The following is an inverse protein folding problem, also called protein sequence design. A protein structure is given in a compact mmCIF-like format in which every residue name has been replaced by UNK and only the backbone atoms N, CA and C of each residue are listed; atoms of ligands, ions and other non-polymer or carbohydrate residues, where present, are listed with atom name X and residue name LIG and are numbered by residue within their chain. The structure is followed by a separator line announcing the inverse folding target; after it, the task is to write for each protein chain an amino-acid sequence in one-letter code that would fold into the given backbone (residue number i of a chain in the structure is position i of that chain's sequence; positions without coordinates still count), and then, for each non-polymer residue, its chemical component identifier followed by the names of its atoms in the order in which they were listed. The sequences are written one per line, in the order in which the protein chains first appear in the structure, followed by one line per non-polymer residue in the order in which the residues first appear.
data_IF_876754701921
#
_entry.id   IF_876754701921
#
_cell.length_a   1.000
_cell.length_b   1.000
_cell.length_c   1.000
_cell.angle_alpha   90.00
_cell.angle_beta   90.00
_cell.angle_gamma   90.00
#
_symmetry.space_group_name_H-M   'P 1'
#
loop_
_entity.id
_entity.type
_entity.pdbx_description
1 polymer ?
#
# COMPACT_ATOMS: atom_id res chain seq x y z
N UNK A 1 18.61 12.72 16.21
CA UNK A 1 17.47 12.77 17.07
C UNK A 1 17.79 11.10 17.17
N UNK A 2 17.21 11.07 18.21
CA UNK A 2 16.83 9.64 18.35
C UNK A 2 15.81 9.20 18.40
N UNK A 3 14.99 8.27 18.45
CA UNK A 3 13.66 7.64 18.34
C UNK A 3 12.77 8.04 19.42
N UNK A 4 13.53 7.96 20.53
CA UNK A 4 13.32 8.12 21.69
C UNK A 4 12.90 9.75 21.84
N UNK A 5 13.19 10.44 21.60
CA UNK A 5 13.51 11.87 21.61
C UNK A 5 12.35 12.37 20.88
N UNK A 6 11.82 11.90 19.16
CA UNK A 6 10.83 11.77 18.61
C UNK A 6 9.35 11.30 19.31
N UNK A 7 9.81 10.49 19.72
CA UNK A 7 8.32 10.05 20.21
C UNK A 7 8.01 10.85 21.57
N UNK A 8 8.58 12.16 22.22
CA UNK A 8 8.29 12.81 22.94
C UNK A 8 7.27 13.91 22.36
N UNK A 9 7.55 14.26 21.20
CA UNK A 9 6.43 15.07 20.54
C UNK A 9 5.43 13.96 19.43
N UNK A 10 5.49 13.05 19.09
CA UNK A 10 5.05 12.42 17.85
C UNK A 10 4.93 11.09 18.69
N UNK A 11 3.58 10.72 18.08
CA UNK A 11 2.76 9.55 18.42
C UNK A 11 2.58 8.99 17.06
N UNK A 12 2.72 7.83 16.76
CA UNK A 12 2.91 6.84 15.71
C UNK A 12 1.65 5.92 15.71
N UNK A 13 0.56 6.01 14.74
CA UNK A 13 -0.53 4.93 14.84
C UNK A 13 -0.12 3.88 14.22
N UNK A 14 0.04 2.67 14.15
CA UNK A 14 0.50 1.62 13.21
C UNK A 14 -0.89 1.05 13.00
N UNK A 15 -1.58 1.00 11.90
CA UNK A 15 -2.05 -0.50 11.24
C UNK A 15 -1.80 -1.39 10.30
N UNK A 16 -0.84 -2.56 10.69
CA UNK A 16 -0.10 -3.65 10.43
C UNK A 16 -1.16 -3.94 9.10
N UNK A 17 -1.83 -4.81 8.77
CA UNK A 17 -2.85 -5.19 7.75
C UNK A 17 -4.08 -4.52 8.01
N UNK A 18 -4.48 -3.76 7.39
CA UNK A 18 -5.95 -3.46 6.85
C UNK A 18 -6.78 -4.51 6.13
N UNK A 19 -6.48 -5.91 5.49
CA UNK A 19 -7.26 -6.33 4.99
C UNK A 19 -6.80 -7.52 5.14
N UNK A 20 -7.12 -8.19 6.59
CA UNK A 20 -6.46 -9.12 7.17
C UNK A 20 -7.37 -10.58 6.29
N UNK A 21 -8.59 -10.17 5.44
CA UNK A 21 -9.06 -11.55 5.19
C UNK A 21 -8.10 -11.86 3.10
N UNK A 22 -7.86 -10.51 2.47
CA UNK A 22 -7.60 -10.74 1.13
C UNK A 22 -6.07 -11.36 1.52
N UNK A 23 -5.36 -10.74 2.77
CA UNK A 23 -4.49 -11.18 3.36
C UNK A 23 -4.39 -13.05 3.04
N UNK A 24 -4.70 -13.25 4.07
CA UNK A 24 -5.08 -15.27 3.92
C UNK A 24 -5.37 -15.31 2.16
N UNK A 25 -6.52 -14.90 1.57
CA UNK A 25 -6.25 -15.16 0.37
C UNK A 25 -5.89 -15.14 -0.60
N UNK A 26 -4.60 -14.15 -0.41
CA UNK A 26 -3.61 -14.20 -0.96
C UNK A 26 -2.34 -14.89 -1.08
N UNK A 27 -2.67 -16.10 0.12
CA UNK A 27 -1.46 -17.18 0.10
C UNK A 27 -1.79 -18.24 -0.79
N UNK A 28 -2.93 -18.97 -0.59
CA UNK A 28 -3.49 -19.56 -1.60
C UNK A 28 -3.38 -18.89 -3.21
N UNK A 29 -3.98 -18.15 -3.36
CA UNK A 29 -4.20 -17.32 -4.47
C UNK A 29 -3.21 -16.31 -4.79
N UNK A 30 -2.14 -16.34 -4.96
CA UNK A 30 -0.95 -14.56 -5.10
C UNK A 30 -1.56 -14.12 -5.90
N UNK A 31 -2.81 -14.12 -6.70
CA UNK A 31 -3.04 -12.59 -8.07
C UNK A 31 -4.40 -11.85 -6.90
N UNK A 32 -4.58 -12.45 -5.95
CA UNK A 32 -5.74 -11.82 -5.33
C UNK A 32 -5.19 -10.48 -4.60
N UNK A 33 -6.28 -9.62 -4.69
CA UNK A 33 -5.70 -7.94 -4.37
C UNK A 33 -6.80 -7.79 -3.25
N UNK A 34 -8.11 -8.30 -3.48
CA UNK A 34 -9.69 -7.37 -2.84
C UNK A 34 -9.50 -7.87 -1.44
N UNK A 35 -10.59 -7.73 -0.85
CA UNK A 35 -11.20 -8.25 0.51
C UNK A 35 -12.16 -8.89 0.31
N UNK A 36 -12.67 -10.07 1.21
CA UNK A 36 -13.26 -10.95 1.02
C UNK A 36 -14.78 -10.42 1.25
N UNK A 37 -15.26 -9.56 0.86
CA UNK A 37 -16.42 -9.59 0.87
C UNK A 37 -17.22 -10.57 -0.46
N UNK A 38 -18.10 -10.83 0.02
CA UNK A 38 -19.17 -12.19 -0.88
C UNK A 38 -19.68 -10.89 -1.77
N UNK A 39 -19.26 -11.35 -3.10
CA UNK A 39 -20.05 -10.73 -4.22
C UNK A 39 -20.55 -11.83 -5.30
N UNK A 40 -21.34 -11.87 -5.94
CA UNK A 40 -21.99 -12.69 -6.82
C UNK A 40 -22.07 -11.69 -8.24
N UNK A 41 -20.86 -12.67 -8.64
CA UNK A 41 -20.03 -11.90 -9.92
C UNK A 41 -21.61 -12.15 -11.56
N UNK A 42 -21.34 -13.12 -11.55
CA UNK A 42 -22.65 -13.75 -12.42
C UNK A 42 -23.71 -13.31 -12.19
N UNK A 43 -24.88 -13.49 -11.24
CA UNK A 43 -25.96 -13.47 -10.99
C UNK A 43 -26.39 -14.36 -10.39
N UNK A 44 -25.83 -15.35 -10.41
CA UNK A 44 -26.78 -17.19 -10.55
C UNK A 44 -26.73 -17.19 -9.08
N UNK A 45 -26.77 -16.69 -8.19
CA UNK A 45 -26.83 -16.58 -6.38
C UNK A 45 -25.99 -17.21 -5.67
N UNK A 46 -25.24 -17.50 -6.59
CA UNK A 46 -24.15 -18.05 -5.34
C UNK A 46 -23.02 -17.37 -5.29
N UNK A 47 -21.77 -17.45 -4.51
CA UNK A 47 -20.72 -16.46 -4.76
C UNK A 47 -19.45 -17.19 -4.14
N UNK A 48 -18.43 -16.71 -4.75
CA UNK A 48 -17.08 -17.10 -4.76
C UNK A 48 -16.38 -18.72 -5.13
N UNK A 49 -17.00 -18.89 -6.41
CA UNK A 49 -17.04 -20.34 -6.57
C UNK A 49 -16.01 -21.00 -7.27
N UNK A 50 -15.67 -20.11 -8.19
CA UNK A 50 -14.21 -21.29 -8.88
C UNK A 50 -13.04 -20.34 -8.96
N UNK A 51 -11.94 -19.82 -7.43
CA UNK A 51 -10.94 -19.20 -7.47
C UNK A 51 -9.78 -20.32 -8.26
N UNK A 52 -8.81 -19.98 -8.59
CA UNK A 52 -7.61 -20.33 -9.87
C UNK A 52 -7.04 -20.60 -8.59
N UNK A 53 -6.82 -22.36 -9.19
CA UNK A 53 -6.07 -23.42 -8.24
C UNK A 53 -4.40 -23.42 -9.04
N UNK A 54 -3.92 -23.69 -8.44
CA UNK A 54 -2.42 -24.18 -8.58
C UNK A 54 -2.68 -26.33 -8.72
N UNK A 55 -2.90 -26.08 -9.83
CA UNK A 55 -2.79 -27.90 -10.50
C UNK A 55 -1.64 -28.49 -10.39
N UNK A 56 -0.63 -28.39 -10.62
CA UNK A 56 0.17 -28.76 -10.55
C UNK A 56 1.05 -29.12 -9.13
N UNK A 57 0.66 -28.10 -8.13
CA UNK A 57 1.40 -27.97 -6.91
C UNK A 57 2.64 -26.99 -7.21
N UNK A 58 2.85 -26.74 -8.02
CA UNK A 58 4.63 -26.09 -7.94
C UNK A 58 4.41 -24.16 -7.24
N UNK A 59 3.21 -24.37 -6.36
CA UNK A 59 3.07 -22.85 -5.45
C UNK A 59 2.90 -21.60 -6.41
N UNK A 60 2.72 -21.91 -7.78
CA UNK A 60 2.42 -20.70 -8.69
C UNK A 60 0.76 -20.86 -9.28
N UNK A 61 0.26 -19.97 -9.24
CA UNK A 61 -1.28 -20.17 -10.58
C UNK A 61 -0.58 -19.27 -11.98
N UNK A 62 -0.20 -19.92 -13.08
CA UNK A 62 0.05 -19.24 -14.05
C UNK A 62 -1.42 -18.21 -14.68
N UNK A 63 -1.13 -16.97 -15.62
CA UNK A 63 -1.70 -16.59 -16.48
C UNK A 63 -1.81 -16.68 -18.00
N UNK A 64 -2.10 -17.16 -18.30
CA UNK A 64 -2.07 -17.54 -19.83
C UNK A 64 -2.96 -16.65 -21.04
N UNK A 65 -2.11 -16.55 -22.05
CA UNK A 65 -2.78 -16.02 -23.15
C UNK A 65 -2.31 -16.49 -24.61
N UNK A 66 -3.50 -16.73 -25.60
CA UNK A 66 -3.07 -16.56 -26.71
C UNK A 66 -4.03 -15.77 -27.60
N UNK A 67 -3.85 -16.25 -29.29
CA UNK A 67 -4.71 -15.31 -30.69
C UNK A 67 -6.14 -15.20 -29.81
N UNK A 68 -6.33 -16.32 -29.17
CA UNK A 68 -8.28 -16.41 -29.38
C UNK A 68 -8.67 -16.59 -27.34
N UNK A 69 -7.87 -16.32 -26.70
CA UNK A 69 -8.36 -16.67 -25.61
C UNK A 69 -7.24 -16.60 -24.51
N UNK A 70 -7.51 -16.43 -23.08
CA UNK A 70 -6.60 -16.22 -21.70
C UNK A 70 -7.52 -16.56 -20.55
N UNK A 71 -6.56 -16.96 -19.74
CA UNK A 71 -7.28 -17.25 -18.70
C UNK A 71 -5.84 -17.55 -17.06
N UNK A 72 -6.49 -18.14 -16.49
CA UNK A 72 -5.83 -18.47 -15.13
C UNK A 72 -5.78 -20.02 -15.22
N UNK A 73 -4.68 -20.76 -14.35
CA UNK A 73 -4.78 -21.90 -13.73
C UNK A 73 -5.62 -22.26 -12.96
N UNK A 74 -6.34 -23.67 -13.28
CA UNK A 74 -7.56 -24.20 -12.48
C UNK A 74 -8.26 -25.05 -13.29
N UNK A 75 -9.36 -25.63 -12.44
CA UNK A 75 -10.27 -26.30 -12.97
C UNK A 75 -12.04 -25.25 -12.66
N UNK A 76 -13.04 -26.26 -13.41
CA UNK A 76 -14.47 -26.16 -13.46
C UNK A 76 -14.91 -27.03 -12.22
N UNK A 77 -14.77 -26.70 -11.02
CA UNK A 77 -15.28 -26.94 -9.91
C UNK A 77 -16.74 -27.48 -9.46
N UNK A 78 -17.50 -26.78 -10.39
CA UNK A 78 -19.17 -27.28 -9.63
C UNK A 78 -19.79 -27.48 -11.37
N UNK A 79 -19.27 -27.61 -12.08
CA UNK A 79 -19.36 -28.28 -13.61
C UNK A 79 -20.76 -27.45 -14.15
N UNK A 80 -20.68 -26.28 -14.51
CA UNK A 80 -21.38 -25.10 -15.39
C UNK A 80 -20.54 -25.58 -17.14
N UNK A 81 -19.65 -25.30 -17.11
CA UNK A 81 -18.86 -25.13 -18.10
C UNK A 81 -17.77 -24.86 -18.21
N UNK A 82 -17.51 -23.69 -17.42
CA UNK A 82 -16.88 -22.65 -17.24
C UNK A 82 -15.36 -22.58 -16.33
N UNK A 83 -14.46 -21.99 -16.75
CA UNK A 83 -13.08 -22.68 -16.17
C UNK A 83 -12.60 -21.07 -15.59
N UNK A 84 -12.44 -21.43 -13.91
CA UNK A 84 -11.94 -20.30 -12.94
C UNK A 84 -12.55 -19.24 -13.15
N UNK A 85 -14.46 -19.17 -13.02
CA UNK A 85 -15.20 -18.09 -12.88
C UNK A 85 -15.72 -18.04 -11.50
N UNK A 86 -15.87 -16.91 -10.75
CA UNK A 86 -16.42 -16.53 -9.21
C UNK A 86 -15.05 -16.34 -8.53
N UNK A 87 -13.74 -15.72 -9.22
CA UNK A 87 -12.92 -15.68 -8.11
C UNK A 87 -13.49 -15.16 -6.51
N UNK A 88 -12.61 -15.33 -5.60
CA UNK A 88 -12.83 -14.56 -4.08
C UNK A 88 -12.97 -13.55 -4.47
N UNK A 89 -14.18 -12.76 -4.24
CA UNK A 89 -14.62 -11.64 -4.57
C UNK A 89 -14.07 -10.13 -4.09
N UNK A 90 -15.44 -9.70 -3.68
CA UNK A 90 -14.75 -8.43 -2.95
C UNK A 90 -14.59 -6.70 -3.33
N UNK A 91 -14.04 -6.11 -3.01
CA UNK A 91 -13.76 -4.50 -3.13
C UNK A 91 -12.35 -4.30 -3.20
N UNK A 92 -11.99 -3.69 -3.72
CA UNK A 92 -10.53 -3.06 -4.01
C UNK A 92 -10.84 -1.82 -2.91
N UNK A 93 -10.22 -2.25 -1.79
CA UNK A 93 -10.19 -1.08 -0.81
C UNK A 93 -9.79 0.41 -1.25
N UNK A 94 -8.68 0.58 -1.82
CA UNK A 94 -8.43 1.84 -2.47
C UNK A 94 -9.02 2.29 -3.92
N UNK A 95 -10.29 1.77 -4.01
CA UNK A 95 -10.78 2.38 -5.00
C UNK A 95 -12.53 2.90 -4.19
N UNK A 96 -12.38 2.60 -2.64
CA UNK A 96 -13.61 2.22 -1.78
C UNK A 96 -13.98 3.72 -0.84
N UNK A 97 -13.06 4.36 -0.84
CA UNK A 97 -13.22 5.92 -0.19
C UNK A 97 -13.87 6.90 -0.60
N UNK A 98 -14.67 7.47 0.13
CA UNK A 98 -15.67 8.23 -0.85
C UNK A 98 -15.36 9.89 -1.17
N UNK A 99 -14.08 10.20 -1.77
CA UNK A 99 -13.98 11.45 -2.35
C UNK A 99 -13.35 10.78 -3.83
N UNK A 100 -14.56 11.54 -4.78
CA UNK A 100 -14.30 11.22 -6.12
C UNK A 100 -14.36 9.47 -6.56
N UNK A 101 -15.94 9.10 -5.45
CA UNK A 101 -15.38 7.54 -5.44
C UNK A 101 -16.69 7.48 -6.73
N UNK A 102 -16.28 6.32 -7.55
CA UNK A 102 -17.20 5.82 -8.37
C UNK A 102 -17.09 7.16 -9.74
N UNK A 103 -15.92 8.12 -9.45
CA UNK A 103 -15.84 9.04 -10.80
C UNK A 103 -15.30 7.91 -12.31
N UNK A 104 -16.61 8.32 -13.01
CA UNK A 104 -16.32 7.71 -14.69
C UNK A 104 -15.31 8.26 -15.25
N UNK A 105 -14.96 9.61 -14.79
CA UNK A 105 -13.83 10.32 -15.84
C UNK A 105 -12.33 9.86 -15.76
N UNK A 106 -11.99 9.03 -14.92
CA UNK A 106 -10.62 8.56 -14.18
C UNK A 106 -10.13 6.98 -15.32
N UNK A 107 -9.07 6.92 -15.12
CA UNK A 107 -8.68 5.71 -15.77
C UNK A 107 -9.01 4.18 -15.08
N UNK A 108 -8.91 4.26 -13.47
CA UNK A 108 -8.94 3.19 -12.83
C UNK A 108 -10.01 3.52 -11.61
N UNK A 109 -11.12 2.09 -11.56
CA UNK A 109 -12.43 2.25 -10.74
C UNK A 109 -13.10 1.56 -11.53
N UNK A 110 -13.98 0.69 -10.97
CA UNK A 110 -15.36 -0.17 -11.80
C UNK A 110 -16.24 -0.52 -10.92
N UNK A 111 -17.50 -0.63 -11.56
CA UNK A 111 -18.86 -0.48 -11.16
C UNK A 111 -18.80 -2.22 -11.45
N UNK A 112 -18.00 -2.72 -12.12
CA UNK A 112 -18.22 -4.02 -12.18
C UNK A 112 -17.87 -4.89 -11.42
N UNK A 113 -18.69 -5.94 -10.49
CA UNK A 113 -18.06 -6.36 -9.34
C UNK A 113 -16.54 -7.49 -10.06
N UNK A 114 -16.84 -7.88 -10.83
CA UNK A 114 -15.34 -8.74 -11.62
C UNK A 114 -14.77 -7.99 -11.86
N UNK A 115 -14.56 -6.83 -11.43
CA UNK A 115 -13.46 -6.06 -11.83
C UNK A 115 -12.09 -5.98 -10.15
N UNK A 116 -10.78 -6.16 -10.72
CA UNK A 116 -9.88 -5.97 -9.99
C UNK A 116 -9.88 -4.49 -9.45
N UNK A 117 -10.36 -3.57 -10.07
CA UNK A 117 -10.60 -1.91 -9.45
C UNK A 117 -12.10 -1.78 -9.01
N UNK A 118 -13.06 -2.97 -8.42
CA UNK A 118 -14.36 -2.80 -8.40
C UNK A 118 -14.57 -1.76 -7.06
N UNK A 119 -15.20 -0.97 -7.47
CA UNK A 119 -15.07 0.26 -6.23
C UNK A 119 -16.18 -0.16 -4.99
N UNK A 120 -16.89 -1.32 -4.83
CA UNK A 120 -17.98 -1.79 -4.12
C UNK A 120 -19.56 -1.03 -4.14
N UNK A 121 -20.24 -1.33 -3.67
CA UNK A 121 -21.46 -0.95 -3.66
C UNK A 121 -21.85 0.25 -3.41
N UNK A 122 -20.94 1.09 -2.64
CA UNK A 122 -21.13 2.55 -2.12
C UNK A 122 -19.74 2.85 -1.28
N UNK A 123 -19.27 4.07 -1.25
CA UNK A 123 -18.44 4.78 -0.95
C UNK A 123 -18.45 4.03 0.84
N UNK A 124 -17.44 3.74 1.48
CA UNK A 124 -17.14 3.09 2.54
C UNK A 124 -18.10 1.65 2.90
N UNK A 125 -18.32 1.09 1.74
CA UNK A 125 -19.16 0.11 1.95
C UNK A 125 -18.66 -1.00 2.75
N UNK A 126 -17.20 -0.93 2.70
CA UNK A 126 -16.65 -2.18 3.60
C UNK A 126 -16.41 -1.59 5.22
N UNK A 127 -16.34 -2.85 6.00
CA UNK A 127 -15.49 -2.98 7.20
C UNK A 127 -14.28 -2.41 7.73
N UNK A 128 -13.23 -2.82 6.48
CA UNK A 128 -12.13 -2.27 6.37
C UNK A 128 -11.70 -0.67 5.98
N UNK A 129 -12.86 -0.36 5.45
CA UNK A 129 -12.29 1.20 5.18
C UNK A 129 -13.44 2.16 5.91
N UNK A 130 -14.27 1.56 6.46
CA UNK A 130 -14.90 2.11 7.48
C UNK A 130 -14.59 2.56 8.77
N UNK A 131 -13.88 1.74 9.44
CA UNK A 131 -12.61 1.05 10.13
C UNK A 131 -11.60 2.36 10.21
N UNK A 132 -11.32 2.58 9.41
CA UNK A 132 -10.06 3.30 8.85
C UNK A 132 -10.65 5.12 8.98
N UNK A 133 -12.49 5.47 8.19
CA UNK A 133 -12.87 6.36 7.83
C UNK A 133 -12.83 6.73 9.70
N UNK A 134 -13.43 5.93 10.62
CA UNK A 134 -14.06 6.21 12.18
C UNK A 134 -12.63 6.55 12.58
N UNK A 135 -11.77 5.79 12.73
CA UNK A 135 -10.89 5.95 13.27
C UNK A 135 -10.14 7.42 13.20
N UNK A 136 -9.47 7.95 11.88
CA UNK A 136 -9.07 8.88 11.30
C UNK A 136 -9.78 10.17 11.47
N UNK A 137 -11.62 10.15 11.45
CA UNK A 137 -12.10 11.70 12.07
C UNK A 137 -12.53 11.16 13.29
N UNK A 138 -12.06 10.27 14.19
CA UNK A 138 -12.12 10.37 15.38
C UNK A 138 -11.00 11.31 16.15
N UNK A 139 -9.78 11.49 15.13
CA UNK A 139 -8.41 12.16 15.85
C UNK A 139 -8.14 13.68 14.59
N UNK A 140 -8.52 14.19 15.44
CA UNK A 140 -8.48 15.90 14.54
C UNK A 140 -6.91 16.53 15.14
N UNK A 141 -5.50 15.00 15.36
CA UNK A 141 -4.32 15.46 15.88
C UNK A 141 -3.31 15.10 14.47
N UNK A 142 -3.95 13.72 13.66
CA UNK A 142 -2.99 13.67 12.57
C UNK A 142 -2.82 14.52 11.49
N UNK A 143 -1.54 14.61 11.33
CA UNK A 143 -1.09 16.22 10.67
C UNK A 143 -0.34 14.96 9.09
N UNK A 144 0.42 14.10 9.49
CA UNK A 144 0.34 13.28 8.38
C UNK A 144 0.16 11.58 7.92
N UNK A 145 0.23 10.93 7.22
CA UNK A 145 -0.08 9.95 6.82
C UNK A 145 0.74 8.80 5.89
N UNK A 146 1.06 7.85 5.89
CA UNK A 146 1.94 6.72 4.67
C UNK A 146 0.91 5.30 4.57
N UNK A 147 0.59 5.18 3.60
CA UNK A 147 0.44 3.87 3.22
C UNK A 147 1.04 2.98 2.24
N UNK A 148 1.62 1.99 2.54
CA UNK A 148 2.91 1.16 2.38
C UNK A 148 2.22 0.38 1.40
N UNK A 149 2.57 0.17 0.16
CA UNK A 149 1.80 -1.07 -0.76
C UNK A 149 3.38 -1.38 -1.17
N UNK A 150 2.61 -1.90 -2.96
CA UNK A 150 3.56 -2.70 -3.68
C UNK A 150 3.42 -3.16 -5.17
N UNK A 151 3.94 -2.76 -6.21
CA UNK A 151 4.06 -2.94 -7.55
C UNK A 151 5.08 -2.23 -7.92
N UNK A 152 4.85 -1.01 -7.87
CA UNK A 152 5.74 0.29 -8.44
C UNK A 152 7.33 0.45 -8.33
N UNK A 153 7.54 0.22 -7.02
CA UNK A 153 8.70 1.34 -7.27
C UNK A 153 8.91 2.59 -6.44
N UNK A 154 7.96 2.87 -5.66
CA UNK A 154 7.93 4.72 -5.89
C UNK A 154 7.21 5.35 -5.00
N UNK A 155 7.13 6.44 -4.86
CA UNK A 155 6.64 7.74 -3.66
C UNK A 155 5.37 8.17 -4.57
N UNK A 156 4.44 8.32 -3.98
CA UNK A 156 3.23 8.94 -4.83
C UNK A 156 2.51 10.08 -3.67
N UNK A 157 1.72 10.93 -4.46
CA UNK A 157 0.82 11.42 -3.33
C UNK A 157 0.12 12.18 -3.82
N UNK A 158 -1.09 12.80 -3.58
CA UNK A 158 -2.57 13.51 -4.45
C UNK A 158 -2.13 14.28 -5.15
N UNK A 159 -2.88 14.47 -6.27
CA UNK A 159 -4.51 14.28 -6.85
C UNK A 159 -3.94 12.76 -6.96
N UNK A 160 -4.89 11.84 -7.28
CA UNK A 160 -4.87 10.19 -8.05
C UNK A 160 -5.93 10.47 -9.11
N UNK A 161 -7.21 11.20 -8.41
CA UNK A 161 -8.17 11.23 -9.67
C UNK A 161 -7.87 12.37 -10.58
N UNK A 162 -6.82 13.02 -10.80
CA UNK A 162 -6.58 14.11 -11.80
C UNK A 162 -5.06 14.41 -11.36
N UNK A 163 -4.73 14.68 -12.84
CA UNK A 163 -3.01 15.14 -12.94
C UNK A 163 -3.38 16.49 -12.84
N UNK A 164 -4.22 17.02 -12.54
CA UNK A 164 -4.02 18.82 -11.81
C UNK A 164 -3.08 18.18 -10.62
N UNK A 165 -2.20 19.38 -10.17
CA UNK A 165 -1.69 19.45 -8.58
C UNK A 165 -2.84 20.02 -7.40
N UNK A 166 -2.30 19.53 -6.42
CA UNK A 166 -3.29 19.45 -5.51
C UNK A 166 -2.36 21.46 -5.04
N UNK A 167 -3.34 21.64 -4.26
CA UNK A 167 -3.14 23.15 -3.30
C UNK A 167 -1.60 22.90 -2.42
N UNK A 168 -1.28 21.80 -2.32
CA UNK A 168 -0.09 21.52 -0.93
C UNK A 168 0.32 21.14 -2.04
N UNK A 169 1.13 20.77 -3.15
CA UNK A 169 1.70 20.48 -3.87
C UNK A 169 3.23 20.48 -3.27
N UNK A 170 3.83 21.66 -3.54
CA UNK A 170 4.87 22.14 -2.91
C UNK A 170 5.73 21.53 -1.65
N UNK A 171 4.15 21.15 -0.13
CA UNK A 171 4.81 20.70 0.68
C UNK A 171 4.73 18.87 0.91
N UNK A 172 3.69 18.25 0.05
CA UNK A 172 3.69 17.03 -0.53
C UNK A 172 4.92 16.45 -1.24
N UNK A 173 5.30 17.32 -2.03
CA UNK A 173 6.70 16.79 -3.30
C UNK A 173 8.10 17.25 -1.92
N UNK A 174 8.20 17.93 -1.08
CA UNK A 174 8.78 17.99 -0.12
C UNK A 174 9.07 17.14 0.63
N UNK A 175 8.09 16.37 1.54
CA UNK A 175 7.81 15.12 1.98
C UNK A 175 8.46 13.84 1.18
N UNK A 176 7.86 13.30 -0.20
CA UNK A 176 7.83 12.79 -1.23
C UNK A 176 9.69 12.42 -1.36
N UNK A 177 10.06 13.93 -1.35
CA UNK A 177 11.60 14.30 -1.50
C UNK A 177 12.48 13.85 -0.32
N UNK A 178 12.30 14.09 0.39
CA UNK A 178 12.88 13.44 2.03
C UNK A 178 12.48 12.05 2.43
N UNK A 179 11.13 11.42 1.84
CA UNK A 179 11.52 9.93 1.93
C UNK A 179 11.74 9.59 0.95
N UNK A 180 11.54 9.65 -0.50
CA UNK A 180 12.23 8.77 -1.41
C UNK A 180 13.73 9.12 -1.81
N UNK A 181 14.15 10.03 -1.40
CA UNK A 181 15.82 9.92 -1.54
C UNK A 181 16.75 8.84 -0.37
N UNK A 182 15.74 8.85 0.90
CA UNK A 182 16.48 8.07 2.12
C UNK A 182 16.14 6.23 0.96
N UNK A 183 14.93 6.42 0.80
CA UNK A 183 14.50 5.25 0.15
C UNK A 183 15.14 4.51 -0.58
N UNK A 184 15.63 5.09 -1.55
CA UNK A 184 15.98 5.16 -2.76
C UNK A 184 14.84 4.85 -4.13
N UNK A 185 13.86 5.57 -4.13
CA UNK A 185 12.39 5.47 -4.67
C UNK A 185 12.36 6.39 -5.39
N UNK A 186 12.04 7.06 -6.89
CA UNK A 186 11.25 8.01 -7.78
C UNK A 186 10.44 8.53 -7.07
N UNK A 187 10.31 9.77 -6.83
CA UNK A 187 9.08 10.40 -6.18
C UNK A 187 8.63 12.03 -6.77
N UNK A 188 9.38 12.00 -8.00
CA UNK A 188 8.88 13.39 -8.76
C UNK A 188 7.99 12.62 -9.58
N UNK A 189 6.69 13.51 -10.17
CA UNK A 189 5.21 13.25 -11.21
C UNK A 189 6.30 12.57 -12.19
N UNK A 190 7.26 13.22 -12.41
CA UNK A 190 7.65 12.89 -14.10
C UNK A 190 8.48 11.59 -14.00
N UNK A 191 9.44 11.28 -12.84
CA UNK A 191 10.39 10.08 -12.55
C UNK A 191 9.60 8.88 -12.19
N UNK A 192 8.00 8.96 -11.72
CA UNK A 192 6.96 7.78 -10.95
C UNK A 192 6.72 6.94 -12.53
N UNK A 193 6.45 5.75 -12.71
CA UNK A 193 5.96 4.72 -13.44
C UNK A 193 4.73 4.56 -13.76
N UNK A 194 3.70 4.92 -12.23
CA UNK A 194 2.35 4.92 -12.20
C UNK A 194 2.03 5.96 -12.54
N UNK A 195 1.29 6.83 -13.74
CA UNK A 195 0.79 7.64 -14.79
C UNK A 195 -0.60 7.29 -14.70
N UNK A 196 -1.65 6.34 -14.25
CA UNK A 196 -3.22 6.20 -14.55
C UNK A 196 -4.00 6.73 -13.07
N UNK A 197 -5.12 7.83 -13.84
CA UNK A 197 -5.59 8.42 -12.60
C UNK A 197 -6.80 7.31 -11.80
N UNK A 198 -6.81 7.53 -10.73
CA UNK A 198 -7.71 6.54 -9.87
C UNK A 198 -9.27 7.28 -9.27
N UNK A 199 -10.49 6.89 -8.99
CA UNK A 199 -11.31 6.94 -8.73
C UNK A 199 -10.80 6.78 -6.27
N UNK A 200 -11.63 7.29 -5.74
CA UNK A 200 -12.12 6.79 -4.51
C UNK A 200 -10.95 6.75 -3.47
N UNK A 201 -9.78 6.98 -4.11
CA UNK A 201 -8.23 6.43 -3.25
C UNK A 201 -8.18 6.78 -1.86
N UNK A 202 -7.57 6.13 -1.17
CA UNK A 202 -7.24 5.98 0.58
C UNK A 202 -6.54 7.60 0.61
N UNK A 203 -5.63 7.92 -0.55
CA UNK A 203 -5.03 9.22 -0.57
C UNK A 203 -5.54 10.79 -0.88
N UNK A 204 -6.23 10.66 -1.68
CA UNK A 204 -7.04 11.71 -1.86
C UNK A 204 -8.16 11.93 -0.89
N UNK A 205 -8.98 11.10 -0.04
CA UNK A 205 -10.06 11.11 0.79
C UNK A 205 -8.81 11.61 2.23
N UNK A 206 -7.77 11.47 2.33
CA UNK A 206 -6.65 11.61 3.99
C UNK A 206 -6.80 13.24 3.27
N UNK A 207 -6.85 13.46 2.28
CA UNK A 207 -6.03 14.84 1.80
C UNK A 207 -7.38 16.23 1.80
N UNK A 208 -7.97 15.84 0.94
CA UNK A 208 -9.68 16.39 0.71
C UNK A 208 -10.75 16.64 1.69
N UNK A 209 -10.90 15.80 2.13
CA UNK A 209 -11.53 14.97 3.38
C UNK A 209 -10.91 15.46 4.88
N UNK A 210 -10.00 14.59 5.55
CA UNK A 210 -9.44 14.80 6.27
C UNK A 210 -8.17 15.98 6.82
N UNK A 211 -7.86 16.27 5.83
CA UNK A 211 -6.85 17.28 5.71
C UNK A 211 -5.49 16.94 6.23
N UNK A 212 -5.11 15.93 5.95
CA UNK A 212 -3.90 15.12 5.94
C UNK A 212 -3.08 15.39 4.84
N UNK A 213 -1.76 15.22 4.67
CA UNK A 213 -0.69 15.31 4.45
C UNK A 213 -0.35 13.62 3.92
N UNK A 214 -0.74 13.14 3.08
CA UNK A 214 -0.74 11.17 2.91
C UNK A 214 0.42 11.06 1.81
N UNK A 215 1.17 10.11 2.26
CA UNK A 215 2.27 9.69 0.74
C UNK A 215 1.62 8.20 0.56
N UNK A 216 1.37 7.67 -0.30
CA UNK A 216 1.25 6.59 -0.78
C UNK A 216 3.02 5.95 -1.30
N UNK A 217 3.27 4.66 -0.70
CA UNK A 217 4.27 4.34 -0.97
C UNK A 217 4.70 3.01 -1.56
N UNK A 218 4.90 2.69 -3.07
CA UNK A 218 5.11 1.49 -3.28
C UNK A 218 6.57 0.94 -3.28
N UNK A 219 6.53 0.27 -2.00
CA UNK A 219 8.06 -0.16 -1.56
C UNK A 219 8.88 -0.88 -2.19
N UNK A 220 7.94 -1.73 -3.20
CA UNK A 220 8.76 -2.86 -4.39
C UNK A 220 7.71 -2.76 -5.71
N UNK A 221 8.46 -3.67 -6.48
CA UNK A 221 8.02 -4.18 -7.91
C UNK A 221 8.01 -4.21 -9.12
N UNK A 222 7.88 -4.73 -9.64
CA UNK A 222 8.28 -4.39 -11.47
C UNK A 222 7.07 -4.12 -12.44
N UNK A 223 6.32 -3.15 -12.02
CA UNK A 223 5.64 -2.31 -12.55
C UNK A 223 6.10 -1.69 -13.95
N UNK A 224 6.01 -2.00 -15.02
CA UNK A 224 6.80 -1.08 -16.35
C UNK A 224 7.85 -1.96 -16.55
N UNK A 225 8.60 -2.66 -15.66
CA UNK A 225 9.52 -3.75 -16.27
C UNK A 225 9.29 -4.80 -17.17
N UNK A 226 9.72 -4.04 -18.37
CA UNK A 226 8.97 -5.51 -19.52
C UNK A 226 10.42 -6.34 -19.94
N UNK A 227 11.10 -6.73 -19.19
CA UNK A 227 12.41 -7.51 -19.45
C UNK A 227 12.05 -8.31 -18.38
N UNK A 228 11.65 -7.86 -17.43
CA UNK A 228 11.29 -8.75 -15.93
C UNK A 228 10.42 -9.48 -16.47
N UNK A 229 9.28 -8.86 -16.99
CA UNK A 229 7.94 -9.17 -17.50
C UNK A 229 8.47 -10.73 -18.51
N UNK A 230 8.97 -10.34 -19.70
CA UNK A 230 9.39 -11.38 -20.56
C UNK A 230 10.13 -12.66 -19.81
N UNK A 231 10.68 -12.34 -18.99
CA UNK A 231 11.86 -13.25 -18.54
C UNK A 231 11.41 -14.12 -17.64
N UNK A 232 10.02 -13.68 -17.08
CA UNK A 232 9.04 -14.71 -16.36
C UNK A 232 7.68 -15.04 -17.04
N UNK A 233 7.84 -15.26 -18.45
CA UNK A 233 6.86 -15.18 -19.61
C UNK A 233 7.42 -16.60 -20.59
N UNK A 234 6.71 -17.68 -20.36
CA UNK A 234 7.20 -18.90 -21.30
C UNK A 234 6.14 -18.55 -22.33
N UNK A 235 7.05 -19.37 -23.49
CA UNK A 235 5.72 -19.47 -25.10
C UNK A 235 6.04 -20.62 -25.09
N UNK A 236 4.58 -21.63 -25.57
CA UNK A 236 4.51 -23.05 -25.58
C UNK A 236 3.26 -23.08 -26.77
N UNK A 237 4.08 -23.60 -28.26
CA UNK A 237 2.76 -23.78 -29.15
C UNK A 237 2.26 -22.22 -29.39
N UNK A 238 2.52 -21.39 -29.32
CA UNK A 238 1.63 -20.04 -29.62
C UNK A 238 1.03 -19.77 -28.51
N UNK A 239 0.84 -20.20 -27.08
CA UNK A 239 0.21 -19.91 -26.25
C UNK A 239 1.50 -19.34 -25.15
N UNK A 240 1.18 -18.28 -24.06
CA UNK A 240 2.01 -17.54 -23.57
C UNK A 240 1.96 -17.51 -21.78
N UNK A 241 2.49 -18.22 -21.13
CA UNK A 241 2.26 -18.39 -19.85
C UNK A 241 2.84 -17.16 -18.85
N UNK A 242 2.78 -17.06 -18.01
CA UNK A 242 2.82 -16.03 -17.03
C UNK A 242 3.13 -16.55 -15.32
N UNK A 243 3.72 -16.91 -14.76
CA UNK A 243 4.04 -17.90 -13.60
C UNK A 243 4.16 -17.10 -12.74
N UNK A 244 5.35 -15.72 -12.35
CA UNK A 244 6.05 -14.88 -11.29
C UNK A 244 5.00 -13.97 -10.72
N UNK A 245 3.70 -13.95 -10.72
CA UNK A 245 2.90 -12.72 -9.74
C UNK A 245 3.30 -12.30 -8.53
N UNK A 246 3.61 -13.63 -7.53
CA UNK A 246 4.06 -13.06 -6.42
C UNK A 246 5.56 -12.02 -6.35
N UNK A 247 6.28 -12.26 -7.54
CA UNK A 247 7.71 -12.10 -7.23
C UNK A 247 7.51 -10.56 -8.41
N UNK A 248 6.26 -10.23 -8.56
CA UNK A 248 6.30 -9.17 -9.42
C UNK A 248 5.91 -7.87 -8.73
N UNK A 249 5.16 -8.40 -7.79
CA UNK A 249 4.84 -7.63 -6.24
C UNK A 249 5.73 -7.83 -4.96
N UNK A 250 6.17 -8.78 -5.03
CA UNK A 250 6.82 -8.88 -3.25
C UNK A 250 8.26 -9.27 -3.80
N UNK A 251 9.06 -8.82 -2.61
CA UNK A 251 10.85 -9.29 -3.18
C UNK A 251 11.25 -10.12 -2.45
N UNK A 252 12.06 -10.65 -2.95
CA UNK A 252 13.03 -11.60 -2.27
C UNK A 252 12.89 -11.93 -0.91
N UNK A 253 12.72 -12.60 0.10
CA UNK A 253 13.07 -13.08 1.57
C UNK A 253 13.97 -12.24 1.78
N UNK A 254 14.93 -12.57 1.62
CA UNK A 254 16.43 -11.56 1.81
C UNK A 254 16.65 -10.40 1.92
N UNK A 255 15.60 -9.72 0.67
CA UNK A 255 15.84 -8.50 0.44
C UNK A 255 14.52 -7.61 1.54
N UNK A 256 13.66 -8.30 1.97
CA UNK A 256 12.66 -7.91 3.03
C UNK A 256 13.15 -6.65 4.20
N UNK A 257 14.37 -7.15 5.03
CA UNK A 257 14.94 -6.79 5.96
C UNK A 257 15.72 -5.44 5.38
N UNK A 258 16.41 -5.08 4.35
CA UNK A 258 16.51 -4.68 3.86
C UNK A 258 16.07 -3.37 3.57
N UNK A 259 14.76 -3.72 2.79
CA UNK A 259 13.80 -3.03 2.24
C UNK A 259 12.80 -2.12 3.22
N UNK A 260 12.64 -2.41 4.50
CA UNK A 260 11.87 -1.96 5.46
C UNK A 260 12.96 -1.07 6.57
N UNK A 261 14.42 -1.63 6.69
CA UNK A 261 15.21 -0.70 7.13
C UNK A 261 15.28 0.40 6.06
N UNK A 262 15.54 0.51 4.99
CA UNK A 262 15.70 1.61 4.17
C UNK A 262 13.81 3.29 4.69
N UNK A 263 13.27 2.08 4.30
CA UNK A 263 11.59 2.90 4.40
C UNK A 263 11.70 2.74 5.81
N UNK A 264 12.14 2.81 6.96
CA UNK A 264 12.11 2.79 8.66
C UNK A 264 13.07 4.20 8.05
N UNK A 265 13.42 4.33 7.76
CA UNK A 265 14.71 5.71 7.80
C UNK A 265 14.08 6.40 6.68
N UNK A 266 13.54 6.49 5.87
CA UNK A 266 13.09 7.55 4.61
C UNK A 266 11.58 8.06 6.10
N UNK A 267 10.95 6.98 6.36
CA UNK A 267 9.67 7.73 7.18
C UNK A 267 10.06 8.61 8.15
N UNK A 268 11.31 8.25 9.01
CA UNK A 268 12.07 8.98 9.93
C UNK A 268 12.61 10.27 9.39
N UNK A 269 12.95 10.62 8.07
CA UNK A 269 13.63 11.19 7.77
C UNK A 269 12.25 12.32 7.00
N UNK A 270 11.01 11.91 6.61
CA UNK A 270 9.62 12.24 6.15
C UNK A 270 9.29 13.70 7.75
N UNK A 271 9.32 12.44 8.89
CA UNK A 271 9.12 13.40 9.73
C UNK A 271 9.82 14.24 10.54
N UNK A 272 10.98 14.42 10.38
CA UNK A 272 12.07 15.35 10.80
C UNK A 272 11.88 16.06 9.88
N UNK A 273 11.73 16.14 8.94
CA UNK A 273 11.55 17.72 8.12
C UNK A 273 10.20 18.41 7.81
N UNK A 274 9.16 17.87 8.29
CA UNK A 274 7.96 18.12 8.52
C UNK A 274 8.11 18.93 10.07
N UNK A 275 8.54 18.30 11.12
CA UNK A 275 8.76 18.70 12.39
C UNK A 275 9.46 20.48 12.16
N UNK A 276 8.85 21.38 13.04
CA UNK A 276 9.85 22.65 12.95
C UNK A 276 11.52 22.37 13.77
N UNK A 277 12.16 23.17 13.15
CA UNK A 277 13.68 23.07 14.05
C UNK A 277 13.03 23.03 15.54
N UNK A 278 14.00 22.43 16.30
CA UNK A 278 14.18 22.24 17.46
C UNK A 278 14.86 24.07 18.02
N UNK A 279 13.93 24.77 18.59
CA UNK A 279 14.38 26.01 18.88
C UNK A 279 15.48 25.59 20.13
N UNK A 280 16.71 26.30 20.01
CA UNK A 280 17.54 26.38 20.78
C UNK A 280 17.02 26.24 22.23
N UNK A 281 17.32 25.71 22.71
CA UNK A 281 17.25 26.05 24.62
C UNK A 281 17.78 26.98 24.92
N UNK A 282 17.43 27.68 25.41
CA UNK A 282 18.07 29.03 25.92
C UNK A 282 19.26 28.90 26.98
N UNK A 283 20.44 29.11 27.28
CA UNK A 283 21.40 28.43 27.52
C UNK A 283 21.04 28.78 29.49
N UNK A 284 20.44 27.43 29.85
CA UNK A 284 20.56 27.73 31.46
C UNK A 284 21.93 27.95 31.76
N UNK A 285 21.98 28.55 32.81
CA UNK A 285 23.13 28.72 33.14
C UNK A 285 23.96 27.46 33.51
N UNK A 286 25.27 27.34 33.24
CA UNK A 286 26.08 26.11 33.74
C UNK A 286 26.10 25.46 35.44
N UNK A 287 26.17 24.36 35.46
CA UNK A 287 26.98 23.95 37.10
C UNK A 287 27.70 22.89 36.38
N UNK A 288 28.78 22.54 36.79
CA UNK A 288 29.73 21.68 36.17
C UNK A 288 29.78 20.50 37.03
N UNK A 289 30.00 19.23 36.59
CA UNK A 289 30.25 17.99 37.78
C UNK A 289 30.01 16.93 36.74
N UNK A 290 31.20 16.21 36.82
CA UNK A 290 31.53 14.67 36.91
C UNK A 290 31.58 13.96 35.29
N UNK A 291 32.53 13.70 34.81
CA UNK A 291 32.95 12.62 34.38
C UNK A 291 32.03 11.24 34.52
N UNK A 292 32.26 10.30 33.50
CA UNK A 292 32.07 8.95 33.49
C UNK A 292 31.32 7.80 32.53
N UNK A 293 31.84 7.25 31.65
CA UNK A 293 31.84 6.20 31.20
C UNK A 293 30.38 5.99 30.28
N UNK A 294 30.83 5.24 29.17
CA UNK A 294 29.81 4.14 28.44
C UNK A 294 29.64 4.11 27.53
N UNK A 295 30.84 3.92 26.28
CA UNK A 295 30.39 3.48 25.05
C UNK A 295 29.84 1.90 25.25
N UNK A 296 28.61 1.80 25.20
CA UNK A 296 28.17 0.54 25.20
C UNK A 296 27.43 0.06 24.05
N UNK A 297 28.47 -0.08 23.02
CA UNK A 297 27.71 -1.25 22.15
C UNK A 297 27.13 -2.27 22.52
N UNK A 298 25.34 -2.06 22.62
CA UNK A 298 24.35 -2.98 22.48
C UNK A 298 23.58 -3.20 21.46
N UNK A 299 23.01 -4.43 20.58
CA UNK A 299 22.06 -4.13 19.61
C UNK A 299 20.23 -4.69 20.94
N UNK A 300 19.71 -2.81 20.79
CA UNK A 300 18.17 -3.18 20.95
C UNK A 300 17.94 -3.96 19.25
N UNK A 301 17.56 -5.21 19.67
CA UNK A 301 16.64 -6.03 19.13
C UNK A 301 15.24 -5.91 19.06
N UNK A 302 14.67 -4.55 18.25
CA UNK A 302 13.52 -3.94 18.43
C UNK A 302 13.27 -5.35 17.07
N UNK A 303 12.59 -6.59 17.41
CA UNK A 303 12.01 -7.31 16.31
C UNK A 303 10.91 -6.52 15.42
N UNK A 304 10.97 -5.48 14.72
CA UNK A 304 10.35 -5.26 13.52
C UNK A 304 10.05 -6.52 12.93
N UNK A 305 9.00 -7.82 13.49
CA UNK A 305 7.90 -8.48 12.99
C UNK A 305 7.36 -7.96 11.55
N UNK A 306 8.10 -7.51 10.96
CA UNK A 306 7.54 -7.78 9.42
C UNK A 306 7.27 -8.59 8.73
N UNK A 307 7.13 -10.05 9.14
CA UNK A 307 7.21 -11.16 8.32
C UNK A 307 6.54 -11.00 7.19
N UNK A 308 7.01 -10.47 5.64
CA UNK A 308 6.54 -10.94 4.75
C UNK A 308 4.95 -10.93 4.58
N UNK A 309 4.52 -10.23 3.39
CA UNK A 309 2.95 -10.67 2.67
C UNK A 309 2.43 -9.02 2.91
N UNK A 310 2.15 -8.43 1.10
CA UNK A 310 1.00 -9.60 0.37
C UNK A 310 1.07 -8.87 -0.74
N UNK A 311 0.29 -8.96 -1.91
CA UNK A 311 0.22 -8.48 -2.74
C UNK A 311 -0.81 -7.45 -2.67
N UNK A 312 -0.51 -6.31 -3.92
CA UNK A 312 -1.22 -5.19 -4.28
C UNK A 312 -2.36 -4.91 -2.92
N UNK A 313 -1.94 -3.94 -2.43
CA UNK A 313 -3.84 -2.89 -1.71
C UNK A 313 -3.05 -2.73 0.23
N UNK A 314 -2.07 -3.76 0.56
CA UNK A 314 -1.95 -3.91 2.09
C UNK A 314 -1.19 -2.55 2.70
N UNK A 315 -2.05 -1.64 3.16
CA UNK A 315 -1.99 -0.70 3.66
C UNK A 315 -1.36 -0.46 5.02
N UNK A 316 -0.19 -0.95 5.27
CA UNK A 316 0.20 -0.17 6.75
C UNK A 316 0.36 1.42 6.45
N UNK A 317 -0.92 1.02 7.84
CA UNK A 317 -0.73 3.30 7.58
C UNK A 317 -0.28 3.80 8.62
N UNK A 318 0.64 4.38 8.94
CA UNK A 318 1.33 5.38 9.68
C UNK A 318 1.17 6.50 10.04
N UNK A 319 0.63 6.50 10.93
CA UNK A 319 0.50 7.68 10.97
C UNK A 319 0.63 9.26 12.43
N UNK A 320 1.28 10.17 11.99
CA UNK A 320 2.38 11.35 13.00
C UNK A 320 1.15 12.31 13.43
N UNK A 321 1.14 12.41 14.96
CA UNK A 321 0.40 12.79 16.06
C UNK A 321 1.61 14.52 16.62
N UNK A 322 1.21 15.54 16.35
CA UNK A 322 1.87 16.20 17.44
C UNK A 322 1.49 16.57 18.82
N UNK A 323 2.70 16.15 20.04
CA UNK A 323 1.83 16.26 21.42
C UNK A 323 1.88 17.67 22.11
N UNK A 324 0.67 18.10 21.40
CA UNK A 324 0.47 19.30 22.21
C UNK A 324 0.85 19.31 23.59
N UNK A 325 1.40 19.65 24.23
CA UNK A 325 1.69 19.74 25.84
C UNK A 325 0.46 21.31 26.57
N UNK A 326 -0.52 20.02 26.89
CA UNK A 326 -1.24 20.65 27.61
C UNK A 326 -1.02 21.67 28.88
N UNK A 327 -0.57 22.83 28.62
CA UNK A 327 0.15 23.79 29.83
C UNK A 327 -0.94 24.43 30.09
N UNK A 328 -2.01 23.94 31.64
CA UNK A 328 -2.08 24.55 32.48
C UNK A 328 -2.42 23.38 34.01
#
# INVERSE_FOLDING_TARGET
QTVASLLKHVAFYIVPILNPDGLIASLENPWHRKNLRPVDEDGDGLTDEDPPEDLDGDGTIYWWWNDTDHGFEGIDSDGDGLLNEDWLGGVDLNRNYGFHWNDTSVDSGSSDPGAEAYVGPGPFSEPETRAMRDFVLSHSDIELAVSYHSGAACVLYPWFYTHAPCPDEGTLAKLAAAYGSVAGLPYRPEDVPVRYTCSGTWGDWMYAVAHILPLTVEVYGMYGNWTWWEEHTEEVNGTCYFKDIWAYFNPPAEEIKAICQRNYQALLSMVLSYLPPEQPSEPGGAQPGTSGLGWLSSPITIALALAGTSALGISITIWLRRRVSRGA
#
